data_IF_868422876470
#
_entry.id   IF_868422876470
#
_cell.length_a   1.000
_cell.length_b   1.000
_cell.length_c   1.000
_cell.angle_alpha   90.00
_cell.angle_beta   90.00
_cell.angle_gamma   90.00
#
_symmetry.space_group_name_H-M   'P 1'
#
loop_
_entity.id
_entity.type
_entity.pdbx_description
1 polymer ?
#
# COMPACT_ATOMS: atom_id res chain seq x y z
N UNK A 1 -6.36 -3.02 0.92
CA UNK A 1 -4.66 -3.23 2.37
C UNK A 1 -3.83 -1.52 1.75
N UNK A 2 -3.68 -1.26 3.33
CA UNK A 2 -3.56 0.23 3.34
C UNK A 2 -1.54 -0.33 4.31
N UNK A 3 -0.24 0.12 3.93
CA UNK A 3 0.53 -0.01 4.38
C UNK A 3 2.06 0.97 4.47
N UNK A 4 2.70 0.78 5.27
CA UNK A 4 3.72 1.75 5.46
C UNK A 4 4.79 1.09 4.42
N UNK A 5 5.34 2.15 3.99
CA UNK A 5 6.54 1.91 2.78
C UNK A 5 7.90 2.06 3.47
N UNK A 6 8.84 1.41 3.10
CA UNK A 6 10.58 0.79 3.67
C UNK A 6 11.13 0.66 2.54
N UNK A 7 10.54 -0.15 1.85
CA UNK A 7 11.25 -1.22 0.39
C UNK A 7 11.01 -1.63 -0.39
N UNK A 8 11.40 -1.83 -1.79
CA UNK A 8 10.96 -2.26 -3.12
C UNK A 8 10.54 -3.71 -2.61
N UNK A 9 10.82 -4.07 -1.58
CA UNK A 9 10.20 -5.30 -1.22
C UNK A 9 9.24 -5.67 -0.37
N UNK A 10 8.44 -4.70 -0.02
CA UNK A 10 7.23 -4.50 0.69
C UNK A 10 6.02 -4.69 -0.01
N UNK A 11 5.82 -4.37 -1.36
CA UNK A 11 4.87 -5.19 -2.32
C UNK A 11 5.03 -6.98 -2.66
N UNK A 12 6.22 -7.03 -2.76
CA UNK A 12 6.51 -8.61 -3.12
C UNK A 12 5.90 -9.25 -1.78
N UNK A 13 6.53 -8.73 -1.13
CA UNK A 13 6.45 -9.72 0.73
C UNK A 13 4.86 -9.61 0.74
N UNK A 14 4.13 -8.64 0.59
CA UNK A 14 2.55 -8.10 1.18
C UNK A 14 1.83 -9.09 -0.10
N UNK A 15 2.27 -9.09 -1.48
CA UNK A 15 1.25 -10.09 -2.35
C UNK A 15 1.79 -11.66 -1.90
N UNK A 16 2.93 -11.93 -1.37
CA UNK A 16 3.00 -13.41 -0.95
C UNK A 16 2.41 -13.87 0.29
N UNK A 17 2.42 -12.73 1.06
CA UNK A 17 1.48 -13.14 2.51
C UNK A 17 -0.24 -13.13 2.00
N UNK A 18 -0.76 -12.45 1.50
CA UNK A 18 -2.08 -12.01 0.61
C UNK A 18 -2.01 -12.93 -0.34
N UNK A 19 -1.56 -14.14 -1.03
CA UNK A 19 -1.34 -14.57 -2.16
C UNK A 19 -2.70 -14.94 -2.77
N UNK A 20 -3.76 -15.22 -1.96
CA UNK A 20 -5.20 -15.67 -1.89
C UNK A 20 -5.90 -14.55 -3.11
N UNK A 21 -5.60 -13.27 -2.20
CA UNK A 21 -6.46 -12.42 -2.48
C UNK A 21 -6.16 -11.35 -3.69
N UNK A 22 -5.59 -11.83 -4.96
CA UNK A 22 -5.08 -11.16 -6.34
C UNK A 22 -4.97 -9.44 -5.59
N UNK A 23 -3.89 -9.34 -5.08
CA UNK A 23 -3.95 -7.61 -4.64
C UNK A 23 -3.34 -7.22 -5.95
N UNK A 24 -3.69 -6.18 -6.69
CA UNK A 24 -3.04 -4.83 -7.10
C UNK A 24 -2.66 -3.83 -6.80
N UNK A 25 -1.47 -3.72 -6.87
CA UNK A 25 -0.62 -2.24 -5.75
C UNK A 25 -0.60 -0.78 -6.75
N UNK A 26 -0.82 -0.13 -6.09
CA UNK A 26 -0.73 1.44 -6.98
C UNK A 26 1.01 1.89 -7.06
N UNK A 27 1.64 2.11 -8.37
CA UNK A 27 3.19 1.88 -8.64
C UNK A 27 3.00 3.67 -9.14
N UNK A 28 4.25 3.84 -8.90
CA UNK A 28 4.66 5.15 -9.67
C UNK A 28 5.20 4.66 -11.47
N UNK A 29 4.82 5.22 -11.89
CA UNK A 29 4.50 4.74 -13.60
C UNK A 29 6.12 5.07 -14.13
N UNK A 30 6.27 5.93 -13.82
CA UNK A 30 8.37 4.90 -14.32
C UNK A 30 8.91 3.46 -13.44
N UNK A 31 7.84 2.47 -13.12
CA UNK A 31 8.36 1.58 -12.69
C UNK A 31 7.92 0.61 -13.73
N UNK A 32 6.85 0.70 -14.90
CA UNK A 32 6.88 0.23 -15.94
C UNK A 32 7.18 0.22 -16.87
N UNK A 33 8.26 1.02 -17.04
CA UNK A 33 9.25 1.54 -17.81
C UNK A 33 10.61 0.31 -17.99
N UNK A 34 10.57 -0.03 -16.49
CA UNK A 34 11.68 -0.99 -15.73
C UNK A 34 11.26 -2.43 -16.74
N UNK A 35 12.43 -3.10 -17.52
CA UNK A 35 12.49 -4.01 -18.09
C UNK A 35 12.11 -5.37 -17.12
N UNK A 36 11.64 -6.28 -17.35
CA UNK A 36 11.09 -7.52 -16.90
C UNK A 36 10.42 -7.39 -15.86
N UNK A 37 10.65 -6.30 -14.83
CA UNK A 37 9.60 -5.68 -13.81
C UNK A 37 8.21 -5.56 -14.21
N UNK A 38 8.59 -3.97 -15.33
CA UNK A 38 7.47 -3.59 -15.79
C UNK A 38 6.36 -4.19 -16.68
N UNK A 39 6.82 -5.35 -17.04
CA UNK A 39 6.36 -6.67 -17.51
C UNK A 39 5.75 -7.41 -16.57
N UNK A 40 5.98 -7.95 -15.41
CA UNK A 40 5.59 -8.57 -14.42
C UNK A 40 4.11 -7.66 -13.87
N UNK A 41 4.70 -6.44 -13.12
CA UNK A 41 3.53 -5.72 -12.58
C UNK A 41 2.12 -5.30 -13.00
N UNK A 42 2.74 -5.25 -15.05
CA UNK A 42 1.23 -5.37 -15.41
C UNK A 42 0.57 -6.46 -15.39
N UNK A 43 1.06 -7.76 -15.45
CA UNK A 43 0.56 -8.87 -15.05
C UNK A 43 -0.94 -9.24 -13.53
N UNK A 44 0.52 -8.82 -13.26
CA UNK A 44 -0.05 -8.77 -11.44
C UNK A 44 -1.41 -7.07 -11.56
N UNK A 45 -2.11 -7.15 -12.47
CA UNK A 45 -2.92 -5.53 -12.09
C UNK A 45 -2.20 -4.26 -11.52
N UNK A 46 -1.20 -4.21 -11.50
CA UNK A 46 -0.68 -2.90 -11.04
C UNK A 46 -1.03 -2.03 -11.77
N UNK A 47 -1.47 -0.53 -11.00
CA UNK A 47 -2.13 0.21 -11.60
C UNK A 47 -0.95 1.62 -11.52
N UNK A 48 -0.78 2.24 -13.00
CA UNK A 48 0.28 3.52 -12.39
C UNK A 48 -0.23 4.74 -12.38
N UNK A 49 0.47 5.49 -10.82
CA UNK A 49 -0.11 6.86 -10.85
C UNK A 49 0.68 7.50 -11.28
N UNK A 50 0.36 8.78 -11.67
CA UNK A 50 0.81 10.23 -11.77
C UNK A 50 0.77 10.50 -11.11
N UNK A 51 1.72 11.10 -10.25
CA UNK A 51 1.13 11.89 -8.83
C UNK A 51 1.13 13.77 -9.22
N UNK A 52 2.18 13.88 -10.25
CA UNK A 52 2.77 15.51 -10.47
C UNK A 52 1.25 15.68 -11.74
N UNK A 53 0.37 14.84 -11.79
CA UNK A 53 -1.05 15.70 -12.65
C UNK A 53 -1.79 14.97 -11.70
N UNK A 54 -2.70 15.99 -11.39
CA UNK A 54 -4.14 15.34 -10.47
C UNK A 54 -5.29 15.08 -10.96
N UNK A 55 -5.25 15.45 -12.32
CA UNK A 55 -6.47 14.90 -13.20
C UNK A 55 -6.04 12.92 -13.57
N UNK A 56 -4.69 12.55 -13.60
CA UNK A 56 -4.01 10.99 -13.50
C UNK A 56 -4.50 10.74 -12.91
N UNK A 57 -4.32 11.17 -11.05
CA UNK A 57 -4.34 10.53 -10.57
C UNK A 57 -5.66 10.11 -9.83
N UNK A 58 -6.60 10.92 -10.24
CA UNK A 58 -8.24 10.62 -9.99
C UNK A 58 -8.85 9.83 -10.79
N UNK A 59 -8.39 9.65 -12.19
CA UNK A 59 -8.84 8.75 -13.10
C UNK A 59 -7.67 7.12 -12.81
N UNK A 60 -6.69 7.34 -12.04
CA UNK A 60 -6.06 5.85 -11.21
C UNK A 60 -7.18 5.56 -10.52
N UNK A 61 -7.61 5.89 -9.38
CA UNK A 61 -8.36 6.10 -7.89
C UNK A 61 -9.65 5.38 -8.49
N UNK A 62 -9.75 6.42 -9.61
CA UNK A 62 -11.46 5.59 -10.30
C UNK A 62 -11.63 4.15 -10.88
N UNK A 63 -10.28 3.97 -11.77
CA UNK A 63 -9.85 2.64 -12.09
C UNK A 63 -10.15 1.33 -11.02
N UNK A 64 -8.96 2.05 -9.97
CA UNK A 64 -9.17 1.15 -8.82
C UNK A 64 -10.34 0.51 -7.92
N UNK A 65 -11.18 1.88 -7.53
CA UNK A 65 -12.46 1.76 -7.39
C UNK A 65 -13.22 0.89 -8.34
N UNK A 66 -13.39 0.78 -9.14
CA UNK A 66 -14.31 -0.01 -9.98
C UNK A 66 -13.62 -1.69 -10.18
N UNK A 67 -12.30 -1.74 -10.07
CA UNK A 67 -11.75 -3.06 -9.74
C UNK A 67 -12.31 -4.06 -8.78
N UNK A 68 -12.12 -3.24 -7.27
CA UNK A 68 -12.41 -2.97 -6.21
C UNK A 68 -14.16 -3.60 -6.30
N UNK A 69 -15.02 -2.94 -6.68
CA UNK A 69 -16.53 -3.00 -6.93
C UNK A 69 -16.83 -4.44 -7.95
N UNK A 70 -16.27 -4.81 -9.28
CA UNK A 70 -15.96 -5.75 -9.77
C UNK A 70 -15.75 -7.24 -8.97
N UNK A 71 -15.20 -6.73 -7.83
CA UNK A 71 -14.37 -8.19 -7.16
C UNK A 71 -13.16 -9.26 -8.32
N UNK A 72 -12.66 -8.58 -8.84
CA UNK A 72 -11.55 -8.95 -9.46
C UNK A 72 -10.39 -8.72 -8.91
N UNK A 73 -9.83 -7.79 -8.12
CA UNK A 73 -8.48 -7.81 -7.15
C UNK A 73 -9.11 -6.88 -5.74
N UNK A 74 -8.46 -7.17 -5.29
CA UNK A 74 -7.82 -6.29 -3.76
C UNK A 74 -6.99 -5.30 -4.24
N UNK A 75 -6.75 -4.45 -3.48
CA UNK A 75 -6.08 -3.18 -4.09
C UNK A 75 -4.92 -2.30 -2.77
N UNK A 76 -3.97 -2.67 -3.09
CA UNK A 76 -3.17 -2.37 -2.04
C UNK A 76 -2.21 -0.85 -2.13
N UNK A 77 -2.12 -0.26 -0.82
CA UNK A 77 -1.23 1.37 -1.23
C UNK A 77 -0.57 1.37 -0.52
N UNK A 78 0.10 2.05 -0.27
CA UNK A 78 1.38 2.98 0.46
C UNK A 78 0.87 4.36 0.31
N UNK A 79 -0.04 4.69 2.07
CA UNK A 79 -0.26 6.33 1.84
C UNK A 79 0.75 7.13 2.01
N UNK A 80 2.24 6.99 2.29
CA UNK A 80 3.50 7.91 2.01
C UNK A 80 3.60 8.12 0.61
N UNK A 81 3.16 7.42 -0.34
CA UNK A 81 3.93 7.55 -1.79
C UNK A 81 5.01 7.13 -2.02
N UNK A 82 5.94 7.52 -1.24
CA UNK A 82 7.52 7.15 -1.46
C UNK A 82 7.77 6.49 -0.39
N UNK A 83 8.92 5.77 -0.25
CA UNK A 83 9.60 4.92 0.62
C UNK A 83 10.44 6.07 1.74
N UNK A 84 10.00 5.42 3.06
CA UNK A 84 10.86 6.13 4.17
C UNK A 84 12.11 5.18 4.55
N UNK A 85 12.90 5.82 4.29
CA UNK A 85 14.82 5.68 4.50
C UNK A 85 14.98 5.78 5.75
N UNK A 86 14.61 6.39 6.87
CA UNK A 86 14.96 6.61 7.85
C UNK A 86 13.63 5.50 9.02
N UNK A 87 13.08 5.07 8.32
CA UNK A 87 11.75 3.82 9.55
C UNK A 87 10.92 4.62 9.68
N UNK A 88 11.12 6.43 9.76
CA UNK A 88 10.27 7.27 10.31
C UNK A 88 8.71 7.76 8.91
N UNK A 89 7.63 7.76 9.64
CA UNK A 89 6.54 7.27 8.42
C UNK A 89 6.18 8.87 8.27
N UNK A 90 6.33 8.89 6.28
CA UNK A 90 6.39 10.09 5.70
C UNK A 90 4.75 10.73 5.57
N UNK A 91 4.52 12.07 5.25
CA UNK A 91 3.41 12.42 5.23
C UNK A 91 1.92 11.69 4.44
N UNK A 92 1.02 11.77 4.41
CA UNK A 92 0.33 10.41 4.07
C UNK A 92 -0.83 11.64 2.88
N UNK A 93 -0.56 10.51 1.69
CA UNK A 93 -1.79 11.50 0.74
C UNK A 93 -3.30 10.85 0.80
N UNK A 94 -3.64 11.52 1.53
CA UNK A 94 -5.21 10.50 1.99
C UNK A 94 -5.95 10.78 1.19
N UNK A 95 -5.81 11.12 -0.36
CA UNK A 95 -6.69 10.90 -1.10
C UNK A 95 -7.06 9.11 -1.82
N UNK A 96 -6.16 8.24 -1.36
CA UNK A 96 -6.07 7.27 -1.62
C UNK A 96 -7.23 6.61 -0.95
N UNK A 97 -7.35 7.19 0.18
CA UNK A 97 -8.77 6.71 0.84
C UNK A 97 -10.02 6.42 0.45
N UNK A 98 -10.14 7.65 -0.96
CA UNK A 98 -10.64 7.48 -1.75
C UNK A 98 -11.58 6.50 -2.16
N UNK A 99 -10.48 5.54 -2.71
CA UNK A 99 -10.42 4.00 -3.73
C UNK A 99 -11.24 3.66 -2.78
N UNK A 100 -11.18 2.93 -1.32
CA UNK A 100 -12.33 2.55 -0.95
C UNK A 100 -13.84 2.99 -0.28
N UNK A 101 -13.56 4.11 -0.06
CA UNK A 101 -14.93 5.16 -0.21
C UNK A 101 -15.99 5.02 -1.30
N UNK A 102 -14.94 5.33 -2.32
CA UNK A 102 -15.98 4.89 -3.71
C UNK A 102 -16.50 3.51 -3.94
N UNK A 103 -15.57 2.30 -3.50
CA UNK A 103 -15.82 0.88 -3.56
C UNK A 103 -16.36 0.57 -2.96
N UNK A 104 -16.71 1.09 -1.47
CA UNK A 104 -17.88 0.91 -0.22
C UNK A 104 -17.20 -0.30 -0.13
N UNK A 105 -15.68 -0.44 0.08
CA UNK A 105 -14.89 -1.49 0.92
C UNK A 105 -14.16 -1.17 2.31
N UNK A 106 -13.83 -2.21 3.02
CA UNK A 106 -13.27 -2.07 4.47
C UNK A 106 -11.59 -1.93 4.11
N UNK A 107 -11.03 -1.05 5.05
CA UNK A 107 -9.89 -0.89 4.55
C UNK A 107 -9.00 -1.94 5.90
N UNK A 108 -8.03 -2.93 5.16
CA UNK A 108 -7.02 -3.63 6.22
C UNK A 108 -5.91 -2.85 6.12
N UNK A 109 -5.28 -2.51 7.30
CA UNK A 109 -4.08 -1.67 8.31
C UNK A 109 -3.15 -2.77 8.11
N UNK A 110 -1.97 -2.54 7.22
CA UNK A 110 -1.24 -3.47 7.57
C UNK A 110 0.26 -2.70 8.13
N UNK A 111 1.29 -3.72 8.60
CA UNK A 111 2.61 -3.09 9.31
C UNK A 111 3.66 -3.88 9.10
N UNK A 112 4.95 -3.45 7.80
CA UNK A 112 5.37 -4.24 7.51
C UNK A 112 7.08 -3.78 8.21
N UNK A 113 7.77 -4.92 8.70
CA UNK A 113 9.19 -4.38 8.65
C UNK A 113 10.23 -5.50 8.52
N UNK A 114 11.39 -4.95 8.54
CA UNK A 114 12.54 -5.63 8.15
C UNK A 114 12.80 -6.14 6.71
N UNK A 115 11.80 -5.47 5.88
CA UNK A 115 11.86 -5.40 4.46
C UNK A 115 12.88 -4.93 3.75
N UNK A 116 13.50 -3.59 4.59
CA UNK A 116 14.37 -2.83 4.44
C UNK A 116 15.87 -3.35 4.32
N UNK A 117 16.21 -4.72 4.80
CA UNK A 117 17.58 -5.80 5.24
C UNK A 117 17.45 -6.38 3.99
N UNK A 118 16.57 -6.72 3.32
CA UNK A 118 16.70 -7.70 1.96
C UNK A 118 17.49 -7.57 1.55
N UNK A 119 17.64 -6.74 1.15
CA UNK A 119 18.48 -6.09 -0.31
C UNK A 119 19.85 -6.19 0.01
N UNK A 120 20.42 -5.63 1.58
CA UNK A 120 21.47 -5.51 2.50
C UNK A 120 22.28 -7.14 2.49
N UNK A 121 21.35 -8.19 2.83
CA UNK A 121 21.72 -9.77 3.01
C UNK A 121 21.41 -10.85 1.96
N UNK A 122 20.56 -10.46 1.13
CA UNK A 122 19.98 -11.64 -0.03
C UNK A 122 21.49 -11.29 -1.13
N UNK A 123 22.22 -12.55 -1.28
CA UNK A 123 21.86 -13.53 -1.35
C UNK A 123 22.34 -14.50 -0.34
N UNK A 124 22.76 -14.15 0.63
CA UNK A 124 23.99 -15.00 1.62
C UNK A 124 23.44 -14.79 3.10
N UNK A 125 22.26 -14.26 3.87
CA UNK A 125 22.15 -14.12 4.56
C UNK A 125 20.29 -14.13 5.03
N UNK A 126 19.54 -15.09 5.32
CA UNK A 126 18.01 -14.89 5.41
C UNK A 126 17.38 -13.55 6.00
N UNK A 127 16.76 -13.24 6.05
CA UNK A 127 15.89 -12.15 6.22
C UNK A 127 14.41 -12.28 7.12
N UNK A 128 14.50 -11.54 8.68
CA UNK A 128 13.29 -11.90 9.15
C UNK A 128 12.48 -10.30 8.77
N UNK A 129 11.42 -10.90 8.46
CA UNK A 129 10.26 -9.79 7.70
C UNK A 129 9.08 -10.51 8.53
N UNK A 130 8.46 -9.14 9.04
CA UNK A 130 6.75 -9.12 9.93
C UNK A 130 6.28 -8.67 9.04
N UNK A 131 4.72 -9.18 9.17
CA UNK A 131 3.32 -8.58 8.39
C UNK A 131 2.39 -8.59 9.66
N UNK A 132 1.89 -7.82 10.10
CA UNK A 132 0.67 -7.02 11.56
C UNK A 132 0.06 -6.73 10.75
N UNK A 133 -1.53 -7.33 11.19
CA UNK A 133 -2.80 -6.53 10.65
C UNK A 133 -2.85 -5.97 11.73
N UNK A 134 -2.92 -4.49 11.93
CA UNK A 134 -3.14 -3.66 12.65
C UNK A 134 -4.77 -3.41 13.10
N UNK A 135 -5.55 -3.32 12.19
CA UNK A 135 -6.99 -3.10 12.23
C UNK A 135 -7.69 -3.29 10.89
N UNK A 136 -8.90 -3.61 11.28
CA UNK A 136 -9.63 -3.78 9.69
C UNK A 136 -10.84 -2.81 10.09
N UNK A 137 -10.57 -1.42 9.40
CA UNK A 137 -11.53 -0.36 9.18
C UNK A 137 -12.96 -0.83 8.58
N UNK A 138 -14.19 -1.11 9.14
CA UNK A 138 -15.12 -1.18 8.57
C UNK A 138 -15.95 -0.40 7.23
N UNK A 139 -16.47 -1.26 6.35
CA UNK A 139 -17.11 0.04 5.54
C UNK A 139 -17.58 0.99 5.33
N UNK A 140 -18.70 0.98 6.32
CA UNK A 140 -19.38 2.14 7.00
C UNK A 140 -18.60 3.24 7.33
N UNK A 141 -17.48 2.90 8.30
CA UNK A 141 -16.48 3.49 9.06
C UNK A 141 -15.51 4.49 7.90
N UNK A 142 -15.65 3.82 6.30
CA UNK A 142 -14.80 4.13 6.11
C UNK A 142 -15.39 5.26 4.99
N UNK A 143 -16.74 5.03 4.71
CA UNK A 143 -17.72 5.67 3.92
C UNK A 143 -18.46 6.55 4.41
N UNK A 144 -18.53 6.85 5.80
CA UNK A 144 -18.77 7.94 7.20
C UNK A 144 -17.98 9.00 7.44
N UNK A 145 -16.57 8.48 7.19
CA UNK A 145 -15.53 9.73 7.68
C UNK A 145 -15.02 10.11 6.67
N UNK A 146 -14.50 11.10 7.17
CA UNK A 146 -13.29 12.17 5.96
C UNK A 146 -12.03 11.80 5.45
N UNK A 147 -11.25 11.34 4.86
CA UNK A 147 -10.06 10.70 4.37
C UNK A 147 -9.07 11.31 5.50
N UNK A 148 -9.31 12.63 5.90
CA UNK A 148 -8.39 13.18 6.86
C UNK A 148 -8.60 12.20 7.84
N UNK A 149 -9.46 12.10 8.56
CA UNK A 149 -9.55 11.21 9.78
C UNK A 149 -9.28 10.15 9.73
N UNK A 150 -9.40 9.44 8.50
CA UNK A 150 -9.06 8.11 8.75
C UNK A 150 -8.06 7.74 8.39
N UNK A 151 -6.76 8.44 7.32
CA UNK A 151 -5.45 8.90 7.36
C UNK A 151 -4.85 9.10 8.56
N UNK A 152 -5.15 9.83 9.49
CA UNK A 152 -4.61 10.23 10.81
C UNK A 152 -4.91 8.97 11.58
N UNK A 153 -5.74 8.41 11.53
CA UNK A 153 -6.18 6.87 12.04
C UNK A 153 -5.58 6.26 11.69
N UNK A 154 -5.18 6.08 10.70
CA UNK A 154 -4.36 4.68 10.27
C UNK A 154 -2.69 5.09 10.44
N UNK A 155 -2.60 6.55 10.39
CA UNK A 155 -1.01 6.78 11.05
C UNK A 155 -0.64 6.60 12.29
N UNK A 156 -1.56 6.85 13.10
CA UNK A 156 -1.69 6.53 14.29
C UNK A 156 -1.42 5.26 14.92
N UNK A 157 -1.90 4.02 14.35
CA UNK A 157 -1.73 2.66 14.24
C UNK A 157 -0.35 2.44 14.04
N UNK A 158 0.24 2.84 12.72
CA UNK A 158 1.29 2.35 12.38
C UNK A 158 2.65 3.21 13.58
N UNK A 159 2.46 4.18 13.51
CA UNK A 159 3.48 5.11 14.29
C UNK A 159 3.45 4.09 15.60
N UNK A 160 2.46 3.72 16.49
CA UNK A 160 2.51 3.10 17.55
C UNK A 160 3.31 1.92 17.20
N UNK A 161 2.76 0.80 16.54
CA UNK A 161 3.60 -0.14 16.24
C UNK A 161 5.15 0.03 15.77
N UNK A 162 5.52 0.77 15.34
CA UNK A 162 6.81 1.62 14.53
C UNK A 162 7.31 1.85 16.03
N UNK A 163 6.78 2.18 16.75
CA UNK A 163 7.57 2.37 18.45
C UNK A 163 7.62 1.32 19.23
N UNK A 164 6.55 0.35 19.04
CA UNK A 164 6.65 -0.85 20.00
C UNK A 164 7.97 -1.82 19.13
N UNK A 165 8.10 -1.79 17.98
CA UNK A 165 9.19 -2.05 16.93
C UNK A 165 10.42 -1.91 17.38
N UNK A 166 10.67 -1.04 17.70
CA UNK A 166 12.12 0.13 17.88
C UNK A 166 12.60 -0.29 19.39
N UNK A 167 11.82 -0.36 20.50
CA UNK A 167 12.55 -1.16 22.00
C UNK A 167 12.33 -2.90 21.30
#
# INVERSE_FOLDING_TARGET
FVCNHRSNYDPIVTWYAFRKNKIAFISKAANFKIPVFGRLIRKCCFMAIDRENPRNAILTIQKAARLLQNGEVCVGVYPEGTRSKTGVLLPFHNGVFKIAQKAGVSVVVLHVSGTERIAKRTPFRATDVRIKVLDVISSQRVCGEKTDMIGAYVRRLMENETERNGN
#
